data_IF_489563539373
#
_entry.id   IF_489563539373
#
_cell.length_a   1.000
_cell.length_b   1.000
_cell.length_c   1.000
_cell.angle_alpha   90.00
_cell.angle_beta   90.00
_cell.angle_gamma   90.00
#
_symmetry.space_group_name_H-M   'P 1'
#
loop_
_entity.id
_entity.type
_entity.pdbx_description
1 polymer ?
#
# COMPACT_ATOMS: atom_id res chain seq x y z
N UNK A 1 5.50 -19.29 -8.55
CA UNK A 1 4.99 -18.70 -7.22
C UNK A 1 4.64 -17.29 -7.79
N UNK A 2 3.24 -16.70 -7.28
CA UNK A 2 3.26 -15.13 -7.46
C UNK A 2 2.71 -14.76 -6.48
N UNK A 3 3.39 -13.68 -6.40
CA UNK A 3 3.48 -12.45 -5.10
C UNK A 3 3.34 -11.17 -5.90
N UNK A 4 2.32 -9.99 -4.91
CA UNK A 4 1.78 -8.79 -5.11
C UNK A 4 2.42 -8.03 -4.45
N UNK A 5 3.46 -6.98 -4.98
CA UNK A 5 3.74 -5.92 -4.51
C UNK A 5 2.36 -4.77 -4.06
N UNK A 6 2.00 -5.02 -3.33
CA UNK A 6 0.72 -4.02 -2.93
C UNK A 6 1.00 -2.62 -3.22
N UNK A 7 2.26 -2.08 -2.45
CA UNK A 7 2.30 -0.57 -2.29
C UNK A 7 3.78 -0.24 -3.23
N UNK A 8 3.42 0.03 -4.05
CA UNK A 8 5.14 0.97 -4.69
C UNK A 8 4.76 2.41 -5.05
N UNK A 9 5.47 3.21 -5.50
CA UNK A 9 5.50 4.26 -6.05
C UNK A 9 6.41 4.16 -7.80
N UNK A 10 5.94 3.72 -9.07
CA UNK A 10 6.57 3.25 -9.92
C UNK A 10 7.18 4.82 -10.79
N UNK A 11 6.73 5.66 -10.48
CA UNK A 11 6.76 7.26 -10.74
C UNK A 11 8.11 7.61 -10.19
N UNK A 12 8.19 7.33 -8.41
CA UNK A 12 9.60 7.61 -8.19
C UNK A 12 11.11 6.38 -8.08
N UNK A 13 10.89 6.02 -9.33
CA UNK A 13 12.29 4.60 -9.24
C UNK A 13 12.65 5.83 -9.96
N UNK A 14 14.32 5.70 -10.07
CA UNK A 14 15.40 6.15 -10.94
C UNK A 14 15.34 5.24 -12.11
N UNK A 15 14.75 6.07 -13.43
CA UNK A 15 14.81 5.58 -14.86
C UNK A 15 15.85 6.36 -15.67
N UNK A 16 16.85 6.67 -14.69
CA UNK A 16 18.31 7.50 -15.01
C UNK A 16 19.29 6.57 -15.53
N UNK A 17 19.70 6.09 -14.29
CA UNK A 17 20.80 5.18 -14.06
C UNK A 17 20.37 3.72 -13.64
N UNK A 18 18.97 3.11 -12.82
CA UNK A 18 19.13 1.87 -12.12
C UNK A 18 18.05 1.09 -13.58
N UNK A 19 17.56 1.44 -13.64
CA UNK A 19 16.11 1.40 -14.88
C UNK A 19 16.07 1.90 -16.07
N UNK A 20 15.52 1.35 -16.97
CA UNK A 20 15.64 1.50 -18.39
C UNK A 20 14.35 2.22 -18.76
N UNK A 21 12.93 1.75 -18.32
CA UNK A 21 11.62 1.75 -17.75
C UNK A 21 10.85 1.01 -17.21
N UNK A 22 9.61 1.48 -17.11
CA UNK A 22 8.63 0.50 -16.86
C UNK A 22 8.90 -1.14 -16.86
N UNK A 23 8.47 -1.48 -18.04
CA UNK A 23 8.92 -2.35 -18.62
C UNK A 23 10.51 -3.46 -17.72
N UNK A 24 11.24 -2.84 -17.57
CA UNK A 24 12.44 -3.03 -17.09
C UNK A 24 12.08 -3.49 -15.68
N UNK A 25 11.31 -2.56 -14.88
CA UNK A 25 11.14 -2.60 -13.59
C UNK A 25 10.26 -4.20 -13.43
N UNK A 26 9.12 -3.94 -14.24
CA UNK A 26 7.91 -5.24 -13.66
C UNK A 26 9.05 -6.21 -14.43
N UNK A 27 9.75 -6.37 -15.18
CA UNK A 27 10.31 -7.89 -16.00
C UNK A 27 11.43 -8.14 -14.87
N UNK A 28 12.38 -6.98 -14.33
CA UNK A 28 13.03 -7.02 -12.59
C UNK A 28 11.91 -8.39 -11.80
N UNK A 29 10.92 -7.69 -11.18
CA UNK A 29 10.23 -8.45 -10.89
C UNK A 29 9.33 -9.42 -11.05
N UNK A 30 8.94 -9.52 -12.28
CA UNK A 30 8.73 -10.90 -12.96
C UNK A 30 9.54 -11.96 -12.67
N UNK A 31 11.00 -11.92 -12.85
CA UNK A 31 12.09 -12.61 -12.78
C UNK A 31 12.22 -13.25 -11.42
N UNK A 32 11.59 -12.64 -9.97
CA UNK A 32 11.39 -12.99 -9.00
C UNK A 32 9.91 -12.97 -8.19
N UNK A 33 9.47 -13.53 -9.49
CA UNK A 33 7.81 -14.15 -8.86
C UNK A 33 6.94 -12.79 -8.16
N UNK A 34 7.32 -11.83 -8.23
CA UNK A 34 6.46 -10.36 -8.40
C UNK A 34 5.76 -10.15 -9.53
N UNK A 35 4.94 -10.35 -9.75
CA UNK A 35 3.93 -10.55 -11.17
C UNK A 35 2.76 -9.32 -11.35
N UNK A 36 2.87 -8.52 -10.37
CA UNK A 36 1.36 -7.53 -10.29
C UNK A 36 1.73 -6.51 -9.47
N UNK A 37 1.58 -5.61 -9.23
CA UNK A 37 1.84 -4.59 -8.72
C UNK A 37 0.55 -3.71 -8.27
N UNK A 38 0.86 -2.97 -7.47
CA UNK A 38 -0.55 -1.62 -7.65
C UNK A 38 0.21 -0.55 -6.83
N UNK A 39 0.60 0.24 -7.96
CA UNK A 39 1.53 1.76 -8.03
C UNK A 39 0.52 3.03 -7.66
N UNK A 40 0.90 3.50 -6.31
CA UNK A 40 -0.01 4.37 -5.70
C UNK A 40 0.59 5.96 -5.79
N UNK A 41 -0.70 6.63 -5.63
CA UNK A 41 -0.14 8.26 -5.88
C UNK A 41 -0.09 8.92 -4.66
N UNK A 42 0.78 10.32 -4.86
CA UNK A 42 0.66 10.83 -3.38
C UNK A 42 -0.23 12.08 -3.87
N UNK A 43 -0.13 12.56 -5.00
CA UNK A 43 -1.16 14.00 -5.40
C UNK A 43 -1.77 13.81 -6.26
N UNK A 44 -2.64 14.59 -6.92
CA UNK A 44 -3.35 14.49 -8.33
C UNK A 44 -2.97 14.66 -9.29
N UNK A 45 -1.87 15.82 -9.43
CA UNK A 45 -1.32 15.72 -10.37
C UNK A 45 -0.10 14.82 -10.75
N UNK A 46 0.24 14.00 -9.52
CA UNK A 46 1.09 12.82 -9.31
C UNK A 46 0.66 11.57 -10.26
N UNK A 47 -0.89 11.12 -9.70
CA UNK A 47 -1.50 9.70 -10.39
C UNK A 47 -1.58 10.72 -11.33
N UNK A 48 -2.08 11.68 -12.09
CA UNK A 48 -2.07 11.52 -13.63
C UNK A 48 -0.67 11.46 -14.49
N UNK A 49 0.51 11.91 -13.80
CA UNK A 49 1.89 11.84 -14.31
C UNK A 49 1.85 10.11 -14.36
N UNK A 50 1.82 9.56 -13.19
CA UNK A 50 2.32 7.82 -12.97
C UNK A 50 1.28 7.12 -14.06
N UNK A 51 -0.12 7.42 -14.39
CA UNK A 51 -0.69 6.80 -15.57
C UNK A 51 -0.42 7.31 -16.62
N UNK A 52 0.36 8.22 -17.14
CA UNK A 52 0.65 8.38 -18.31
C UNK A 52 1.73 7.51 -18.86
N UNK A 53 3.06 7.31 -17.44
CA UNK A 53 3.74 6.83 -17.23
C UNK A 53 4.21 5.26 -17.17
N UNK A 54 3.08 4.94 -16.96
CA UNK A 54 2.84 3.25 -16.63
C UNK A 54 2.20 2.75 -17.79
N UNK A 55 0.84 3.55 -18.29
CA UNK A 55 0.12 2.95 -19.10
C UNK A 55 -0.93 1.93 -18.76
N UNK A 56 -1.63 1.89 -19.67
CA UNK A 56 -3.08 0.43 -19.27
C UNK A 56 -2.15 -0.76 -19.00
N UNK A 57 -1.91 -1.53 -18.36
CA UNK A 57 -1.01 -3.12 -18.32
C UNK A 57 -2.35 -4.08 -17.19
N UNK A 58 -2.33 -5.22 -17.65
CA UNK A 58 -3.24 -6.42 -17.03
C UNK A 58 -2.54 -6.15 -15.52
N UNK A 59 -1.18 -6.09 -15.77
CA UNK A 59 -0.64 -6.34 -14.16
C UNK A 59 -0.06 -5.30 -13.38
N UNK A 60 -1.09 -4.35 -13.52
CA UNK A 60 -0.56 -3.04 -12.32
C UNK A 60 -1.96 -1.95 -11.93
N UNK A 61 -2.46 -2.15 -10.71
CA UNK A 61 -3.53 -1.16 -10.91
C UNK A 61 -2.74 -0.05 -10.23
N UNK A 62 -3.93 0.63 -9.86
CA UNK A 62 -3.47 2.07 -9.52
C UNK A 62 -4.15 2.45 -8.09
N UNK A 63 -3.59 3.43 -7.55
CA UNK A 63 -4.46 4.37 -6.23
C UNK A 63 -4.29 6.03 -6.75
N UNK A 64 -5.65 6.46 -6.26
CA UNK A 64 -5.54 7.94 -6.61
C UNK A 64 -5.82 8.46 -4.66
N UNK A 65 -4.97 9.34 -4.53
CA UNK A 65 -5.56 10.41 -3.55
C UNK A 65 -4.19 11.87 -3.16
N UNK A 66 -4.31 11.76 -1.76
CA UNK A 66 -3.98 13.01 -1.48
C UNK A 66 -2.67 12.61 -0.11
N UNK A 67 -1.44 12.33 -0.17
CA UNK A 67 -0.78 11.65 0.65
C UNK A 67 -0.80 13.05 1.87
N UNK A 68 -0.96 12.80 3.53
CA UNK A 68 -0.85 13.47 4.80
C UNK A 68 0.51 14.69 4.21
N UNK A 69 1.44 14.40 4.18
CA UNK A 69 2.70 15.04 3.55
C UNK A 69 2.74 16.15 2.62
N UNK A 70 1.98 16.15 1.71
CA UNK A 70 1.29 16.70 0.53
C UNK A 70 -0.12 17.75 0.88
N UNK A 71 -0.37 18.52 1.74
CA UNK A 71 -1.43 18.81 2.05
C UNK A 71 -1.36 20.31 2.32
N UNK A 72 -0.14 20.94 1.77
CA UNK A 72 0.12 22.25 1.86
C UNK A 72 -0.21 22.77 0.81
N UNK A 73 -0.70 22.25 -0.39
CA UNK A 73 -1.50 22.69 -1.31
C UNK A 73 -2.98 21.93 -1.88
N UNK A 74 -3.70 23.02 -2.06
CA UNK A 74 -4.98 22.75 -1.94
C UNK A 74 -5.59 21.40 -2.98
N UNK A 75 -6.52 20.88 -2.89
CA UNK A 75 -7.17 19.84 -4.28
C UNK A 75 -8.15 20.64 -4.83
N UNK A 76 -9.08 20.40 -5.28
CA UNK A 76 -10.42 20.15 -5.78
C UNK A 76 -10.87 18.60 -5.36
N UNK A 77 -11.56 18.16 -4.22
CA UNK A 77 -12.25 17.16 -3.52
C UNK A 77 -12.96 16.30 -5.13
N UNK A 78 -13.82 17.55 -5.83
CA UNK A 78 -14.41 16.85 -6.93
C UNK A 78 -13.77 16.19 -8.57
N UNK A 79 -11.95 16.87 -8.16
CA UNK A 79 -11.24 16.25 -8.78
C UNK A 79 -10.91 14.50 -8.46
N UNK A 80 -10.81 14.83 -7.12
CA UNK A 80 -10.04 13.47 -6.32
C UNK A 80 -11.66 12.17 -6.56
N UNK A 81 -12.76 12.32 -6.60
CA UNK A 81 -13.53 11.85 -6.62
C UNK A 81 -13.57 11.33 -8.33
N UNK A 82 -13.44 12.28 -9.07
CA UNK A 82 -13.88 11.78 -10.75
C UNK A 82 -12.35 10.81 -11.03
N UNK A 83 -10.85 11.31 -10.36
CA UNK A 83 -10.13 10.46 -10.83
C UNK A 83 -10.30 9.16 -10.38
N UNK A 84 -10.45 8.98 -8.93
CA UNK A 84 -10.75 7.84 -8.26
C UNK A 84 -11.80 7.05 -8.75
N UNK A 85 -12.80 7.47 -9.63
CA UNK A 85 -13.52 6.62 -10.04
C UNK A 85 -13.19 5.57 -11.67
N UNK A 86 -11.54 6.29 -12.44
CA UNK A 86 -11.70 5.72 -13.27
C UNK A 86 -11.39 4.04 -13.04
N UNK A 87 -11.26 3.54 -14.31
CA UNK A 87 -11.48 1.68 -13.87
C UNK A 87 -10.05 1.26 -13.67
N UNK A 88 -8.88 1.91 -14.07
CA UNK A 88 -8.04 1.30 -13.47
C UNK A 88 -7.11 1.47 -11.84
N UNK A 89 -8.03 2.63 -11.46
CA UNK A 89 -7.96 3.19 -9.76
C UNK A 89 -9.19 1.73 -8.67
N UNK A 90 -8.08 0.97 -7.97
CA UNK A 90 -8.72 0.21 -7.11
C UNK A 90 -9.08 0.77 -5.50
N UNK A 91 -8.10 2.08 -5.46
CA UNK A 91 -8.36 2.47 -4.03
C UNK A 91 -7.90 3.60 -3.91
N UNK A 92 -8.22 4.81 -2.69
CA UNK A 92 -8.31 5.64 -2.30
C UNK A 92 -7.28 6.24 -1.50
N UNK A 93 -5.98 6.47 -2.14
CA UNK A 93 -4.84 6.24 -1.25
C UNK A 93 -3.59 6.68 -2.48
N UNK A 94 -3.02 7.42 -1.71
CA UNK A 94 -2.16 7.46 -0.14
C UNK A 94 -3.25 7.98 0.38
N UNK A 95 -3.35 8.19 1.63
CA UNK A 95 -4.18 9.21 2.27
C UNK A 95 -3.74 8.90 4.02
N UNK A 96 -4.11 9.62 4.97
CA UNK A 96 -4.22 9.24 6.34
C UNK A 96 -3.45 10.21 7.09
N UNK A 97 -3.09 10.25 8.12
CA UNK A 97 -2.02 11.72 8.95
C UNK A 97 -0.78 11.21 8.84
N UNK A 98 -0.34 12.31 9.26
CA UNK A 98 1.21 12.15 9.84
C UNK A 98 1.77 13.33 10.42
N UNK A 99 1.75 13.43 11.83
CA UNK A 99 1.91 14.35 12.79
C UNK A 99 3.55 14.46 13.01
N UNK A 100 4.05 13.40 12.67
CA UNK A 100 5.70 13.84 12.68
C UNK A 100 6.39 14.32 11.99
N UNK A 101 6.17 14.46 10.28
CA UNK A 101 6.62 15.22 9.74
C UNK A 101 6.09 16.46 9.30
N UNK A 102 4.88 16.58 9.18
CA UNK A 102 3.93 17.90 9.12
C UNK A 102 2.66 18.38 10.41
N UNK A 103 3.28 18.52 11.46
CA UNK A 103 1.95 18.63 12.19
C UNK A 103 1.59 20.00 12.26
N UNK A 104 1.63 20.78 11.21
CA UNK A 104 1.23 22.09 10.78
C UNK A 104 0.40 21.89 10.24
N UNK A 105 -0.08 20.85 9.27
CA UNK A 105 -1.01 20.67 8.58
C UNK A 105 -2.49 19.27 9.28
N UNK A 106 -2.09 19.66 10.64
CA UNK A 106 -2.76 18.69 10.86
C UNK A 106 -4.54 18.65 10.77
N UNK A 107 -4.69 19.84 10.46
CA UNK A 107 -6.66 20.25 10.72
C UNK A 107 -6.64 19.13 8.99
N UNK A 108 -6.05 20.11 8.08
CA UNK A 108 -5.75 19.60 6.75
C UNK A 108 -5.86 18.39 6.42
N UNK A 109 -5.10 17.37 6.94
CA UNK A 109 -4.95 16.03 7.01
C UNK A 109 -5.88 15.57 7.40
N UNK A 110 -6.96 16.11 8.37
CA UNK A 110 -7.98 14.79 9.11
C UNK A 110 -9.10 15.56 8.04
N UNK A 111 -9.21 16.84 7.69
CA UNK A 111 -10.46 16.86 6.76
C UNK A 111 -10.19 15.95 5.07
N UNK A 112 -8.96 16.10 4.77
CA UNK A 112 -8.76 15.34 3.44
C UNK A 112 -9.08 13.79 3.57
N UNK A 113 -8.80 13.06 4.73
CA UNK A 113 -8.76 12.03 5.28
C UNK A 113 -10.02 11.45 5.64
N UNK A 114 -11.06 12.18 5.69
CA UNK A 114 -12.14 11.57 5.69
C UNK A 114 -12.92 12.23 4.42
N UNK A 115 -12.68 12.46 3.19
CA UNK A 115 -12.82 12.90 2.14
C UNK A 115 -12.61 12.11 1.49
N UNK A 116 -11.17 11.22 1.56
CA UNK A 116 -10.67 10.00 0.98
C UNK A 116 -11.89 8.69 1.66
N UNK A 117 -12.11 9.02 2.52
CA UNK A 117 -13.38 7.73 2.97
C UNK A 117 -14.59 7.82 2.85
N UNK A 118 -14.70 8.77 2.54
CA UNK A 118 -16.50 9.13 2.16
C UNK A 118 -16.44 9.09 0.47
N UNK A 119 -15.08 9.16 -0.20
CA UNK A 119 -15.53 8.74 -1.91
C UNK A 119 -15.28 7.34 -1.88
N UNK A 120 -13.99 6.64 -0.98
CA UNK A 120 -14.10 5.40 -0.76
C UNK A 120 -15.48 4.38 -0.50
N UNK A 121 -16.48 4.49 -0.18
CA UNK A 121 -17.66 4.68 0.55
C UNK A 121 -18.83 4.71 -0.94
N UNK A 122 -18.39 6.19 -1.24
CA UNK A 122 -19.49 6.08 -2.41
C UNK A 122 -19.02 5.08 -3.70
N UNK A 123 -17.34 5.20 -4.06
CA UNK A 123 -17.18 3.78 -5.22
C UNK A 123 -17.15 2.61 -4.53
N UNK A 124 -17.19 2.27 -3.60
CA UNK A 124 -17.05 1.31 -3.05
C UNK A 124 -15.82 0.64 -3.16
N UNK A 125 -14.51 1.00 -2.78
CA UNK A 125 -12.73 1.56 -3.45
C UNK A 125 -12.32 1.43 -1.71
N UNK A 126 -11.49 0.31 -1.50
CA UNK A 126 -10.83 0.33 -0.07
C UNK A 126 -10.42 1.48 -0.32
N UNK A 127 -9.88 2.59 1.49
CA UNK A 127 -8.76 3.40 1.41
C UNK A 127 -6.96 2.52 1.98
N UNK A 128 -6.00 3.00 1.52
CA UNK A 128 -4.62 2.62 1.76
C UNK A 128 -3.88 4.18 2.76
N UNK A 129 -4.41 3.71 4.02
CA UNK A 129 -3.80 4.65 5.32
C UNK A 129 -2.25 4.14 5.68
N UNK A 130 -1.84 5.89 5.59
CA UNK A 130 -0.90 6.39 6.19
C UNK A 130 -0.77 6.64 7.76
N UNK A 131 0.07 6.40 8.21
CA UNK A 131 -0.31 6.70 9.96
C UNK A 131 1.11 7.01 10.35
N UNK A 132 1.17 8.24 11.14
CA UNK A 132 2.49 8.47 11.84
C UNK A 132 2.29 9.65 13.01
N UNK A 133 2.41 8.57 14.18
CA UNK A 133 2.25 9.79 15.19
C UNK A 133 1.09 10.42 15.22
N UNK A 134 -0.20 9.50 14.69
CA UNK A 134 -1.74 10.04 14.81
C UNK A 134 -2.42 8.91 15.12
N UNK A 135 -1.83 7.41 15.81
CA UNK A 135 -2.39 6.86 16.29
C UNK A 135 -4.08 6.89 16.86
N UNK A 136 -4.31 7.65 17.55
CA UNK A 136 -5.59 7.70 18.01
C UNK A 136 -6.46 8.14 16.96
N UNK A 137 -5.80 9.32 16.08
CA UNK A 137 -7.04 10.31 15.29
C UNK A 137 -6.94 9.24 14.54
N UNK A 138 -5.95 8.28 13.89
CA UNK A 138 -6.61 7.67 12.58
C UNK A 138 -7.84 6.83 13.43
N UNK A 139 -7.30 6.06 14.33
CA UNK A 139 -8.96 5.21 14.47
C UNK A 139 -9.95 5.74 15.04
N UNK A 140 -9.67 6.95 15.76
CA UNK A 140 -10.95 7.69 15.63
C UNK A 140 -11.80 7.93 14.36
N UNK A 141 -11.21 8.80 13.45
CA UNK A 141 -11.43 8.90 12.15
C UNK A 141 -12.68 7.75 11.17
N UNK A 142 -11.36 6.69 11.22
CA UNK A 142 -11.61 5.12 10.96
C UNK A 142 -13.37 4.96 11.14
N UNK A 143 -13.34 4.93 12.67
CA UNK A 143 -14.68 4.26 13.33
C UNK A 143 -16.13 5.17 12.85
N UNK A 144 -15.62 6.43 13.03
CA UNK A 144 -16.53 7.42 12.63
C UNK A 144 -17.27 7.99 11.29
N UNK A 145 -16.15 7.55 10.41
CA UNK A 145 -16.34 7.84 8.86
C UNK A 145 -17.05 6.10 8.32
N UNK A 146 -17.02 5.44 9.68
CA UNK A 146 -17.77 3.93 8.61
C UNK A 146 -17.10 3.23 7.70
N UNK A 147 -15.84 2.96 8.25
CA UNK A 147 -14.57 2.56 6.91
C UNK A 147 -14.88 1.35 6.88
N UNK A 148 -15.85 0.35 7.40
CA UNK A 148 -16.04 -0.94 7.66
C UNK A 148 -16.93 -0.85 6.20
N UNK A 149 -17.54 0.07 5.74
CA UNK A 149 -17.79 -0.17 4.28
C UNK A 149 -17.53 -0.03 3.04
N UNK A 150 -16.28 0.12 3.07
CA UNK A 150 -15.91 0.23 1.88
C UNK A 150 -14.16 -0.72 2.02
N UNK A 151 -13.83 -0.85 3.74
CA UNK A 151 -12.78 -1.30 3.53
C UNK A 151 -11.10 -0.72 3.60
N UNK A 152 -10.38 -1.14 4.01
CA UNK A 152 -9.16 -0.83 3.69
C UNK A 152 -7.77 -1.68 3.80
N UNK A 153 -6.87 -1.31 4.30
CA UNK A 153 -5.68 -1.18 4.43
C UNK A 153 -4.79 -0.01 5.60
N UNK A 154 -4.00 -0.26 6.28
CA UNK A 154 -2.60 0.27 6.88
C UNK A 154 -1.32 -0.13 6.17
N UNK A 155 -1.23 0.64 5.61
CA UNK A 155 0.54 0.16 4.24
C UNK A 155 1.53 0.29 5.86
N UNK A 156 2.53 0.03 5.07
CA UNK A 156 4.18 0.02 5.97
C UNK A 156 3.47 -0.04 7.78
N UNK A 157 3.11 -1.12 7.79
CA UNK A 157 2.91 -1.05 9.36
C UNK A 157 3.84 -0.70 10.50
N UNK A 158 3.29 0.30 11.44
CA UNK A 158 4.73 0.31 12.43
C UNK A 158 4.41 0.68 13.46
N UNK A 159 3.13 0.51 13.89
CA UNK A 159 2.90 0.43 15.22
C UNK A 159 2.60 -0.65 15.99
N UNK A 160 1.97 -0.64 16.52
CA UNK A 160 2.17 -1.97 18.52
C UNK A 160 0.91 -3.07 17.80
N UNK A 161 1.22 -4.67 18.22
CA UNK A 161 0.22 -5.59 18.20
C UNK A 161 -1.37 -4.54 18.69
N UNK A 162 -1.37 -3.79 19.73
CA UNK A 162 -2.53 -3.63 19.95
C UNK A 162 -3.44 -2.52 19.26
N UNK A 163 -2.97 -1.60 18.50
CA UNK A 163 -3.24 -1.44 17.40
C UNK A 163 -3.43 -1.78 16.26
N UNK A 164 -2.52 -2.98 16.01
CA UNK A 164 -3.19 -3.64 14.83
C UNK A 164 -4.36 -4.34 15.16
N UNK A 165 -4.57 -5.05 16.51
CA UNK A 165 -6.17 -5.12 17.05
C UNK A 165 -6.86 -4.60 16.46
N UNK A 166 -7.40 -3.20 16.83
CA UNK A 166 -8.35 -2.79 16.88
C UNK A 166 -8.23 -2.34 15.25
N UNK A 167 -7.25 -2.23 14.77
CA UNK A 167 -8.11 -2.06 12.65
C UNK A 167 -8.34 -3.33 12.59
N UNK A 168 -7.97 -4.50 13.06
CA UNK A 168 -8.44 -6.07 12.28
C UNK A 168 -10.09 -5.93 12.97
N UNK A 169 -9.87 -5.03 14.16
CA UNK A 169 -11.92 -5.53 14.70
C UNK A 169 -12.54 -4.22 13.68
N UNK A 170 -11.69 -3.44 12.75
CA UNK A 170 -12.48 -2.61 11.64
C UNK A 170 -12.81 -3.20 10.32
N UNK A 171 -12.48 -4.14 9.98
CA UNK A 171 -12.07 -5.38 8.96
C UNK A 171 -11.00 -4.80 8.14
N UNK A 172 -10.16 -3.97 8.67
CA UNK A 172 -8.65 -3.93 7.91
C UNK A 172 -7.72 -5.19 7.42
N UNK A 173 -6.72 -4.63 6.65
CA UNK A 173 -6.16 -5.29 6.13
C UNK A 173 -4.29 -4.72 6.79
N UNK A 174 -3.68 -5.54 7.15
CA UNK A 174 -2.31 -5.21 7.83
C UNK A 174 -1.17 -5.49 6.60
N UNK A 175 -0.39 -4.49 5.84
CA UNK A 175 0.51 -4.58 4.98
C UNK A 175 1.93 -4.14 5.34
N UNK A 176 2.85 -5.34 5.50
CA UNK A 176 4.45 -5.13 5.89
C UNK A 176 4.99 -4.88 4.99
N UNK A 177 6.61 -4.05 4.86
CA UNK A 177 7.53 -2.81 4.33
C UNK A 177 8.88 -4.11 4.72
N UNK A 178 9.68 -3.91 4.34
CA UNK A 178 11.09 -4.05 4.27
C UNK A 178 11.51 -3.73 6.06
N UNK A 179 11.21 -3.10 6.37
CA UNK A 179 10.83 -2.34 7.45
C UNK A 179 10.89 -3.80 8.56
N UNK A 180 10.35 -4.75 8.84
CA UNK A 180 10.03 -5.76 9.15
C UNK A 180 11.36 -6.25 8.98
N UNK A 181 12.40 -6.58 8.48
CA UNK A 181 13.64 -7.29 8.38
C UNK A 181 14.71 -6.51 8.68
N UNK A 182 14.42 -5.29 9.53
CA UNK A 182 15.14 -4.46 10.04
C UNK A 182 15.52 -5.03 11.50
N UNK A 183 16.80 -4.55 12.26
CA UNK A 183 17.57 -4.83 13.34
C UNK A 183 16.57 -4.48 14.33
N UNK A 184 16.22 -3.47 14.53
CA UNK A 184 15.47 -2.63 15.53
C UNK A 184 14.37 -2.92 15.26
N UNK A 185 13.69 -3.67 14.96
CA UNK A 185 12.02 -4.32 14.74
C UNK A 185 11.27 -5.19 15.56
N UNK A 186 11.67 -5.74 16.53
CA UNK A 186 11.02 -6.45 17.28
C UNK A 186 9.94 -6.31 17.83
N UNK A 187 9.19 -5.32 18.08
CA UNK A 187 7.90 -4.67 18.38
C UNK A 187 7.02 -5.20 17.26
N UNK A 188 7.60 -4.63 16.02
CA UNK A 188 7.08 -4.51 14.54
C UNK A 188 6.84 -6.29 14.44
N UNK A 189 7.77 -7.41 14.76
CA UNK A 189 7.95 -8.54 14.30
C UNK A 189 6.86 -9.16 15.32
N UNK A 190 6.46 -8.69 16.12
CA UNK A 190 5.36 -9.07 17.01
C UNK A 190 4.42 -9.09 16.56
N UNK A 191 4.23 -7.72 16.33
CA UNK A 191 2.63 -7.24 15.38
C UNK A 191 2.43 -8.50 14.57
N UNK A 192 3.64 -8.62 13.76
CA UNK A 192 3.55 -9.25 12.68
C UNK A 192 3.09 -10.69 12.73
N UNK A 193 3.49 -11.25 13.39
CA UNK A 193 3.16 -12.59 14.09
C UNK A 193 1.96 -12.67 14.78
N UNK A 194 1.44 -11.75 15.25
CA UNK A 194 -0.51 -11.54 16.22
C UNK A 194 -1.27 -11.52 14.68
N UNK A 195 -0.92 -11.21 13.40
CA UNK A 195 -1.59 -10.55 12.50
C UNK A 195 -2.06 -11.69 11.70
N UNK A 196 -3.25 -12.37 11.84
CA UNK A 196 -3.71 -13.29 11.00
C UNK A 196 -3.63 -13.66 9.28
N UNK A 197 -3.23 -14.67 8.94
CA UNK A 197 -2.74 -14.72 7.45
C UNK A 197 -3.84 -14.03 6.33
N UNK A 198 -4.92 -14.41 6.97
CA UNK A 198 -5.86 -14.18 6.11
C UNK A 198 -6.23 -12.83 6.11
N UNK A 199 -5.42 -11.58 6.91
CA UNK A 199 -5.12 -10.22 6.63
C UNK A 199 -4.35 -9.12 6.58
N UNK A 200 -3.24 -10.68 6.26
CA UNK A 200 -1.63 -9.54 5.67
C UNK A 200 -1.82 -9.47 4.28
N UNK A 201 -1.15 -8.23 4.22
CA UNK A 201 -0.06 -7.94 2.82
C UNK A 201 1.40 -8.11 2.87
N UNK A 202 2.12 -7.88 1.67
CA UNK A 202 3.35 -7.27 1.55
C UNK A 202 3.61 -6.54 0.45
N UNK A 203 4.62 -5.33 0.91
CA UNK A 203 4.97 -4.51 0.05
C UNK A 203 6.35 -3.96 -0.03
N UNK A 204 6.80 -2.88 -0.90
CA UNK A 204 8.06 -2.51 -0.65
C UNK A 204 8.15 -1.36 -0.20
N UNK A 205 6.86 -0.41 -0.84
CA UNK A 205 6.77 0.80 -0.42
C UNK A 205 7.79 1.82 -1.34
N UNK A 206 8.35 1.19 -2.75
CA UNK A 206 9.80 1.67 -3.00
C UNK A 206 9.46 2.97 -3.98
N UNK A 207 10.63 3.90 -3.87
CA UNK A 207 11.62 3.76 -4.00
C UNK A 207 12.66 3.29 -3.02
N UNK A 208 11.64 3.63 -1.34
CA UNK A 208 12.25 3.53 0.09
C UNK A 208 12.35 2.43 0.75
N UNK A 209 13.25 2.15 1.98
CA UNK A 209 12.85 1.09 2.58
C UNK A 209 13.30 -0.23 2.27
N UNK A 210 14.21 -0.17 1.34
CA UNK A 210 14.94 -1.92 1.11
C UNK A 210 14.69 -2.42 2.27
N UNK A 211 14.00 -3.87 2.23
CA UNK A 211 14.33 -5.21 2.91
C UNK A 211 16.53 -5.27 3.45
N UNK A 212 16.47 -5.67 4.19
CA UNK A 212 17.75 -6.78 4.45
C UNK A 212 17.80 -7.79 3.33
N UNK A 213 18.71 -8.40 2.71
CA UNK A 213 19.63 -7.71 2.67
C UNK A 213 20.53 -6.53 1.97
N UNK A 214 19.18 -5.97 1.27
CA UNK A 214 19.49 -4.74 0.11
C UNK A 214 19.69 -3.04 0.67
N UNK A 215 19.57 -3.08 2.24
CA UNK A 215 19.24 -1.87 2.81
C UNK A 215 20.64 -1.00 2.01
N UNK A 216 20.20 0.36 2.03
CA UNK A 216 20.92 1.71 1.73
C UNK A 216 21.20 1.59 0.09
N UNK A 217 20.42 0.78 -0.95
CA UNK A 217 20.22 0.75 -2.08
C UNK A 217 18.66 1.06 -2.37
N UNK A 218 18.08 1.84 -3.83
CA UNK A 218 16.95 1.80 -4.13
C UNK A 218 16.15 0.56 -3.93
N UNK A 219 15.02 0.62 -3.53
CA UNK A 219 14.24 -0.25 -3.57
C UNK A 219 13.35 -0.13 -4.81
N UNK A 220 12.78 -1.75 -5.03
CA UNK A 220 12.00 -1.91 -6.18
C UNK A 220 11.19 -3.39 -6.08
N UNK A 221 9.92 -3.55 -6.81
CA UNK A 221 9.18 -4.12 -6.85
C UNK A 221 9.27 -5.51 -6.34
N UNK A 222 10.65 -6.04 -7.42
CA UNK A 222 11.39 -7.34 -7.64
C UNK A 222 11.45 -7.71 -5.80
N UNK A 223 11.92 -6.49 -4.68
CA UNK A 223 12.26 -6.78 -3.67
C UNK A 223 11.37 -7.46 -2.65
N UNK A 224 10.34 -7.05 -2.66
CA UNK A 224 8.76 -7.68 -1.77
C UNK A 224 9.20 -9.38 -1.79
N UNK A 225 9.92 -9.87 -3.17
CA UNK A 225 10.14 -11.39 -2.49
C UNK A 225 11.01 -11.32 -1.37
N UNK A 226 11.80 -10.37 -1.21
CA UNK A 226 12.75 -10.64 0.41
C UNK A 226 11.90 -10.68 1.58
N UNK A 227 10.60 -9.37 1.21
CA UNK A 227 10.08 -9.31 2.12
C UNK A 227 8.79 -10.57 2.40
N UNK A 228 8.30 -10.80 1.48
CA UNK A 228 7.60 -12.36 1.80
C UNK A 228 8.39 -13.53 2.48
N UNK A 229 9.73 -13.84 2.09
CA UNK A 229 10.36 -15.16 2.77
C UNK A 229 10.71 -14.78 3.73
N UNK A 230 10.81 -13.44 4.44
CA UNK A 230 10.83 -12.75 5.55
C UNK A 230 9.71 -13.14 6.37
N UNK A 231 8.16 -12.84 5.74
CA UNK A 231 7.09 -12.82 7.06
C UNK A 231 7.08 -14.24 6.81
N UNK A 232 7.13 -15.23 5.81
CA UNK A 232 6.97 -16.52 5.68
C UNK A 232 7.73 -17.45 7.15
N UNK A 233 8.89 -16.97 7.37
CA UNK A 233 9.33 -17.28 8.53
C UNK A 233 8.94 -17.03 9.68
N UNK A 234 8.57 -15.42 9.79
CA UNK A 234 7.68 -15.16 11.18
C UNK A 234 6.59 -15.98 11.15
N UNK A 235 5.82 -16.25 10.03
CA UNK A 235 4.75 -16.86 10.38
C UNK A 235 4.69 -18.94 10.52
N UNK A 236 5.75 -19.08 10.20
CA UNK A 236 6.38 -20.27 10.40
C UNK A 236 5.56 -20.81 9.47
N UNK A 237 5.46 -20.63 8.02
CA UNK A 237 4.40 -20.93 6.64
C UNK A 237 5.58 -20.83 5.93
N UNK A 238 5.51 -21.78 4.53
CA UNK A 238 6.51 -22.04 3.30
C UNK A 238 6.09 -20.75 2.90
N UNK A 239 6.97 -20.11 2.43
CA UNK A 239 6.85 -18.70 1.19
C UNK A 239 5.90 -18.63 -0.01
N UNK A 240 5.79 -20.07 -0.28
CA UNK A 240 4.57 -20.65 -1.56
C UNK A 240 3.04 -20.31 -0.70
N UNK A 241 2.99 -20.48 0.18
CA UNK A 241 1.92 -20.49 1.19
C UNK A 241 1.38 -19.05 1.51
N UNK A 242 2.71 -18.38 1.97
CA UNK A 242 2.32 -16.99 2.31
C UNK A 242 2.18 -15.89 0.76
N UNK A 243 2.73 -16.28 -0.02
CA UNK A 243 2.33 -15.95 -1.56
C UNK A 243 1.08 -16.19 -1.74
N UNK A 244 0.60 -17.13 -2.13
CA UNK A 244 -0.69 -17.47 -1.95
C UNK A 244 -1.94 -16.83 -1.24
N UNK A 245 -1.91 -16.74 -0.15
CA UNK A 245 -2.86 -15.90 0.90
C UNK A 245 -2.62 -14.27 0.83
N UNK A 246 -1.32 -14.35 0.72
CA UNK A 246 -1.28 -12.34 0.36
C UNK A 246 -1.95 -11.95 -1.04
N UNK A 247 -1.78 -13.13 -2.11
CA UNK A 247 -2.32 -12.63 -3.04
C UNK A 247 -4.63 -13.06 -3.16
N UNK A 248 -4.41 -13.73 -2.44
CA UNK A 248 -5.90 -13.85 -2.00
C UNK A 248 -6.56 -12.70 -1.58
N UNK A 249 -5.99 -11.87 -0.48
CA UNK A 249 -6.09 -11.45 0.21
C UNK A 249 -6.13 -9.74 -0.36
N UNK A 250 -5.37 -9.50 -1.33
CA UNK A 250 -5.11 -8.66 -2.11
C UNK A 250 -6.69 -8.89 -3.38
N UNK A 251 -6.76 -9.58 -3.61
CA UNK A 251 -7.85 -9.83 -4.87
C UNK A 251 -8.65 -9.20 -4.19
N UNK A 252 -8.96 -9.83 -2.54
CA UNK A 252 -10.33 -10.13 -2.17
C UNK A 252 -10.39 -8.21 -1.72
N UNK A 253 -9.37 -7.62 -0.92
CA UNK A 253 -9.69 -6.26 -0.82
C UNK A 253 -9.87 -5.38 -1.87
N UNK A 254 -9.17 -5.13 -3.08
CA UNK A 254 -9.80 -4.21 -3.94
C UNK A 254 -9.85 -4.97 -5.36
N UNK A 255 -11.39 -5.37 -4.76
CA UNK A 255 -11.76 -6.21 -6.08
C UNK A 255 -11.31 -6.50 -7.42
N UNK A 256 -10.24 -7.67 -7.14
CA UNK A 256 -9.36 -7.87 -8.70
C UNK A 256 -10.18 -9.31 -8.84
N UNK A 257 -10.69 -9.86 -10.21
CA UNK A 257 -11.31 -10.63 -10.69
C UNK A 257 -9.85 -11.83 -10.37
N UNK A 258 -10.42 -13.13 -9.50
CA UNK A 258 -9.03 -14.02 -9.89
C UNK A 258 -8.87 -14.75 -10.69
N UNK A 259 -9.78 -14.53 -12.16
CA UNK A 259 -9.13 -14.96 -13.27
C UNK A 259 -8.48 -13.69 -14.17
N UNK A 260 -8.05 -12.74 -13.86
CA UNK A 260 -6.81 -11.77 -13.71
C UNK A 260 -5.73 -12.55 -13.61
N UNK A 261 -5.93 -12.53 -12.49
CA UNK A 261 -4.48 -12.95 -11.80
C UNK A 261 -3.82 -14.01 -12.19
N UNK A 262 -4.81 -14.88 -12.78
CA UNK A 262 -4.69 -16.45 -13.46
C UNK A 262 -4.31 -16.19 -14.34
N UNK A 263 -4.65 -15.44 -15.50
CA UNK A 263 -4.10 -14.93 -17.17
C UNK A 263 -2.46 -14.52 -17.04
N UNK A 264 -1.93 -14.32 -15.57
CA UNK A 264 -0.85 -13.62 -16.07
C UNK A 264 -0.08 -14.58 -15.61
N UNK A 265 1.18 -15.41 -16.83
CA UNK A 265 1.75 -16.09 -16.85
C UNK A 265 3.30 -15.49 -15.57
#
# INVERSE_FOLDING_TARGET
>A
MFLVDSHCHLDGLNYESLHKDVDDVLAKAAARDVKFCLAVATTLPGYLHMRDLVGERDNVVFSCGVHPLNQNDPYDVEDLRRLAAEEGVVALGETGMDYYYTPETKVRQQESFIHHIQIGRELNKPVIVHTRDARADTLAILREEKVTDCGGVLHCFTEDKETAGKLLDLGFYISFSGIVTFRNAEQLRDAARYVPLDRLLVETDSPYLAPVPHRGKENQPAMVRDVAEYMAVLKGVAVEELAQVTTDNFARLFHIDASRLQSIS
#
